data_IF_073316781487
#
_entry.id   IF_073316781487
#
_cell.length_a   1.000
_cell.length_b   1.000
_cell.length_c   1.000
_cell.angle_alpha   90.00
_cell.angle_beta   90.00
_cell.angle_gamma   90.00
#
_symmetry.space_group_name_H-M   'P 1'
#
loop_
_entity.id
_entity.type
_entity.pdbx_description
1 polymer ?
#
# COMPACT_ATOMS: atom_id res chain seq x y z
N UNK A 1 16.99 6.73 14.58
CA UNK A 1 18.11 5.93 13.26
C UNK A 1 18.97 5.35 13.65
N UNK A 2 18.78 3.82 13.95
CA UNK A 2 19.89 2.96 14.71
C UNK A 2 20.83 2.05 13.38
N UNK A 3 21.00 2.80 12.76
CA UNK A 3 21.81 2.15 11.16
C UNK A 3 23.52 2.25 11.27
N UNK A 4 23.80 3.63 11.81
CA UNK A 4 25.20 4.09 11.17
C UNK A 4 26.67 3.12 12.45
N UNK A 5 25.71 2.32 13.39
CA UNK A 5 26.78 1.50 14.21
C UNK A 5 27.04 0.21 13.25
N UNK A 6 26.06 -0.46 12.10
CA UNK A 6 26.38 -1.67 12.01
C UNK A 6 27.18 -1.53 10.43
N UNK A 7 27.59 -0.23 9.86
CA UNK A 7 28.07 0.12 8.91
C UNK A 7 29.32 -0.36 9.49
N UNK A 8 30.10 0.68 10.17
CA UNK A 8 31.56 0.65 10.85
C UNK A 8 31.93 -1.45 11.33
N UNK A 9 30.91 -1.74 11.51
CA UNK A 9 31.09 -3.23 12.37
C UNK A 9 31.24 -4.38 11.04
N UNK A 10 30.51 -3.97 9.80
CA UNK A 10 30.56 -4.80 8.32
C UNK A 10 31.80 -4.47 7.84
N UNK A 11 32.21 -3.19 7.89
CA UNK A 11 33.23 -2.78 6.99
C UNK A 11 34.78 -3.31 8.09
N UNK A 12 34.90 -3.38 9.50
CA UNK A 12 35.43 -4.03 9.61
C UNK A 12 35.89 -5.31 9.65
N UNK A 13 34.56 -6.11 9.93
CA UNK A 13 34.72 -7.35 9.54
C UNK A 13 35.12 -7.97 8.05
N UNK A 14 34.15 -6.72 6.93
CA UNK A 14 35.42 -7.38 5.78
C UNK A 14 36.87 -6.98 5.38
N UNK A 15 37.68 -6.00 6.44
CA UNK A 15 38.81 -5.88 6.76
C UNK A 15 39.66 -6.68 6.80
N UNK A 16 38.56 -7.71 8.15
CA UNK A 16 39.69 -8.85 8.82
C UNK A 16 39.23 -10.23 8.36
N UNK A 17 38.37 -10.17 7.03
CA UNK A 17 38.17 -11.38 6.27
C UNK A 17 39.01 -11.65 5.25
N UNK A 18 39.47 -12.93 5.08
CA UNK A 18 40.25 -13.10 3.73
C UNK A 18 40.34 -12.49 2.41
N UNK A 19 38.59 -12.87 2.42
CA UNK A 19 38.70 -11.97 0.68
C UNK A 19 38.60 -10.33 0.80
N UNK A 20 38.57 -9.90 2.27
CA UNK A 20 38.78 -8.14 2.47
C UNK A 20 40.34 -8.05 2.72
N UNK A 21 41.57 -9.00 2.64
CA UNK A 21 42.57 -8.67 2.57
C UNK A 21 43.38 -8.43 1.61
N UNK A 22 43.66 -7.50 0.86
CA UNK A 22 44.02 -7.43 -0.34
C UNK A 22 46.15 -7.91 -0.18
N UNK A 23 46.14 -8.75 -0.43
CA UNK A 23 47.37 -9.09 -0.40
C UNK A 23 48.35 -8.15 -1.13
N UNK A 24 49.24 -7.26 -0.74
CA UNK A 24 49.90 -6.48 -1.28
C UNK A 24 51.31 -7.34 -1.49
N UNK A 25 51.80 -7.98 -2.40
CA UNK A 25 53.14 -8.34 -2.60
C UNK A 25 54.13 -7.65 -2.20
N UNK A 26 54.81 -7.69 -1.20
CA UNK A 26 55.93 -6.50 -0.63
C UNK A 26 57.07 -6.25 -1.80
N UNK A 27 57.30 -7.33 -2.93
CA UNK A 27 57.94 -7.41 -3.49
C UNK A 27 58.05 -6.18 -4.64
N UNK A 28 57.33 -5.46 -4.57
CA UNK A 28 56.20 -4.60 -6.11
C UNK A 28 57.06 -2.67 -5.32
N UNK A 29 56.65 -3.24 -4.07
CA UNK A 29 57.63 -1.54 -3.88
C UNK A 29 59.05 -1.72 -4.19
N UNK A 30 59.56 -2.89 -4.03
CA UNK A 30 61.20 -3.05 -4.64
C UNK A 30 61.66 -3.05 -6.09
N UNK A 31 60.62 -3.30 -6.84
CA UNK A 31 60.77 -3.55 -8.31
C UNK A 31 60.81 -1.99 -8.90
N UNK A 32 60.28 -0.93 -8.14
CA UNK A 32 60.13 0.54 -8.84
C UNK A 32 59.38 0.80 -10.12
N UNK A 33 58.27 -0.19 -10.28
CA UNK A 33 57.29 -0.05 -11.25
C UNK A 33 56.31 0.27 -10.60
N UNK A 34 55.73 1.80 -10.83
CA UNK A 34 54.67 2.35 -9.94
C UNK A 34 53.54 2.17 -11.06
N UNK A 35 52.41 0.74 -10.74
CA UNK A 35 51.84 0.40 -11.19
C UNK A 35 50.33 1.59 -11.66
N UNK A 36 50.46 2.18 -10.48
CA UNK A 36 49.21 3.42 -10.37
C UNK A 36 49.65 4.29 -11.59
N UNK A 37 50.90 4.13 -12.54
CA UNK A 37 51.24 5.61 -13.42
C UNK A 37 50.83 5.09 -14.17
N UNK A 38 50.05 4.19 -14.95
CA UNK A 38 49.11 3.68 -15.83
C UNK A 38 47.96 4.14 -15.71
N UNK A 39 47.37 4.01 -14.48
CA UNK A 39 45.85 4.81 -13.81
C UNK A 39 46.12 6.04 -14.04
N UNK A 40 47.27 6.93 -13.87
CA UNK A 40 47.38 8.73 -13.69
C UNK A 40 47.16 9.30 -15.17
N UNK A 41 47.31 7.78 -16.28
CA UNK A 41 47.31 8.81 -17.84
C UNK A 41 46.04 9.23 -17.84
N UNK A 42 45.61 10.54 -19.11
CA UNK A 42 44.48 10.47 -19.48
C UNK A 42 44.20 9.18 -20.59
N UNK A 43 42.76 8.88 -20.57
CA UNK A 43 42.11 7.70 -21.23
C UNK A 43 42.55 7.93 -22.44
N UNK A 44 43.03 7.01 -23.42
CA UNK A 44 43.35 7.13 -25.19
C UNK A 44 42.34 6.26 -25.43
N UNK A 45 41.55 6.85 -26.25
CA UNK A 45 40.61 5.78 -27.38
C UNK A 45 41.28 4.72 -27.99
N UNK A 46 41.42 3.92 -28.19
CA UNK A 46 41.74 2.88 -29.20
C UNK A 46 42.04 3.83 -30.73
N UNK A 47 42.71 3.69 -31.32
CA UNK A 47 43.15 4.44 -32.82
C UNK A 47 42.08 3.80 -33.57
N UNK A 48 41.01 2.63 -33.25
CA UNK A 48 39.90 1.85 -33.81
C UNK A 48 38.17 2.33 -33.74
N UNK A 49 38.60 3.31 -32.67
CA UNK A 49 37.46 3.99 -32.46
C UNK A 49 36.64 5.09 -33.04
N UNK A 50 37.07 5.27 -34.03
CA UNK A 50 36.95 6.50 -35.21
C UNK A 50 35.91 5.97 -36.34
N UNK A 51 36.07 4.18 -36.51
CA UNK A 51 35.82 2.91 -37.21
C UNK A 51 33.80 2.54 -36.78
N UNK A 52 34.19 2.53 -35.34
CA UNK A 52 33.04 2.18 -34.59
C UNK A 52 31.78 3.27 -34.83
N UNK A 53 32.28 4.47 -34.55
CA UNK A 53 31.25 5.75 -34.38
C UNK A 53 30.63 5.51 -35.69
N UNK A 54 31.19 5.73 -36.52
CA UNK A 54 30.92 5.68 -38.47
C UNK A 54 30.26 4.80 -38.35
N UNK A 55 29.75 3.85 -37.98
CA UNK A 55 29.58 2.19 -38.20
C UNK A 55 27.88 1.77 -36.97
N UNK A 56 27.98 2.75 -36.04
CA UNK A 56 26.87 2.11 -35.33
C UNK A 56 25.85 3.53 -35.32
N UNK A 57 26.04 4.88 -36.40
CA UNK A 57 25.49 6.01 -36.73
C UNK A 57 24.53 6.09 -37.63
N UNK A 58 24.29 4.82 -38.07
CA UNK A 58 23.49 4.96 -39.63
C UNK A 58 21.80 4.90 -39.69
N UNK A 59 21.62 4.66 -38.56
CA UNK A 59 20.25 4.30 -38.27
C UNK A 59 19.09 5.56 -37.98
N UNK A 60 19.90 6.78 -37.95
CA UNK A 60 19.09 7.92 -37.00
C UNK A 60 19.51 9.13 -37.38
N UNK A 61 19.06 9.21 -39.19
CA UNK A 61 19.24 10.37 -39.95
C UNK A 61 17.84 10.66 -41.10
N UNK A 62 16.94 10.26 -40.45
CA UNK A 62 16.01 11.15 -41.53
C UNK A 62 15.21 12.45 -40.05
N UNK A 63 15.07 13.29 -40.69
CA UNK A 63 14.43 14.46 -40.13
C UNK A 63 15.41 15.47 -39.03
N UNK A 64 15.58 16.86 -39.94
CA UNK A 64 16.68 18.33 -39.55
C UNK A 64 15.44 18.74 -39.83
N UNK A 65 15.28 20.34 -39.44
CA UNK A 65 16.88 20.91 -38.66
C UNK A 65 16.00 21.82 -37.32
N UNK A 66 16.55 22.04 -36.90
CA UNK A 66 17.33 23.22 -35.35
C UNK A 66 15.61 24.14 -35.40
N UNK A 67 15.59 24.42 -33.97
CA UNK A 67 16.29 25.43 -33.34
C UNK A 67 15.89 25.97 -32.16
N UNK A 68 16.77 26.03 -30.74
CA UNK A 68 16.57 26.85 -29.61
C UNK A 68 15.30 26.86 -28.76
N UNK A 69 16.42 26.47 -27.05
CA UNK A 69 15.76 26.96 -26.12
C UNK A 69 14.72 26.21 -25.13
N UNK A 70 15.38 26.43 -23.60
CA UNK A 70 14.94 25.61 -22.35
C UNK A 70 13.73 25.93 -21.63
N UNK A 71 13.54 25.55 -20.38
CA UNK A 71 12.77 24.55 -20.06
C UNK A 71 11.64 24.86 -18.93
N UNK A 72 11.44 23.26 -18.71
CA UNK A 72 10.53 22.94 -17.67
C UNK A 72 9.24 22.53 -17.19
N UNK A 73 9.24 21.68 -16.52
CA UNK A 73 8.00 21.52 -15.59
C UNK A 73 6.82 20.31 -16.02
N UNK A 74 6.74 19.32 -15.63
CA UNK A 74 5.21 18.64 -14.56
C UNK A 74 4.37 17.88 -15.31
N UNK A 75 4.23 16.67 -14.69
CA UNK A 75 2.50 15.43 -14.03
C UNK A 75 2.16 15.33 -15.84
N UNK A 76 2.30 13.78 -15.77
CA UNK A 76 0.85 12.82 -15.73
C UNK A 76 0.25 12.25 -16.53
N UNK A 77 0.49 10.68 -16.88
CA UNK A 77 -1.26 9.76 -17.11
C UNK A 77 -1.00 8.73 -18.62
N UNK A 78 -1.57 7.71 -17.92
CA UNK A 78 -1.80 7.08 -18.61
C UNK A 78 -0.84 5.79 -20.13
N UNK A 79 -0.39 4.88 -20.11
CA UNK A 79 -1.14 4.03 -20.18
C UNK A 79 -2.00 3.73 -21.75
N UNK A 80 -1.27 2.97 -22.71
CA UNK A 80 -1.83 2.06 -23.50
C UNK A 80 -0.37 1.39 -24.58
N UNK A 81 -0.86 -0.05 -24.37
CA UNK A 81 0.24 -0.94 -25.26
C UNK A 81 -0.55 -1.60 -26.13
N UNK A 82 0.18 -1.65 -27.44
CA UNK A 82 -0.07 -2.91 -27.92
C UNK A 82 0.88 -3.93 -28.53
N UNK A 83 0.73 -5.35 -28.76
CA UNK A 83 1.85 -6.18 -28.49
C UNK A 83 1.78 -6.17 -30.17
N UNK A 84 2.85 -6.49 -30.60
CA UNK A 84 3.12 -7.37 -31.89
C UNK A 84 3.62 -8.44 -32.15
N UNK A 85 3.38 -9.59 -31.96
CA UNK A 85 3.84 -10.80 -32.85
C UNK A 85 4.71 -10.66 -33.96
N UNK A 86 5.89 -10.64 -34.06
CA UNK A 86 6.17 -11.27 -35.55
C UNK A 86 6.04 -12.95 -36.04
N UNK A 87 5.43 -12.62 -37.47
CA UNK A 87 5.09 -13.99 -38.29
C UNK A 87 6.50 -13.87 -39.45
N UNK A 88 6.89 -14.71 -39.41
CA UNK A 88 8.86 -15.10 -40.08
C UNK A 88 8.30 -15.28 -41.34
N UNK A 89 9.38 -14.56 -42.22
CA UNK A 89 9.26 -15.42 -43.86
C UNK A 89 10.58 -16.25 -44.00
N UNK A 90 10.53 -17.28 -44.59
CA UNK A 90 11.40 -18.12 -45.35
C UNK A 90 12.53 -17.79 -46.14
N UNK A 91 13.89 -18.51 -46.01
CA UNK A 91 14.94 -18.07 -46.73
C UNK A 91 14.99 -18.12 -48.27
N UNK A 92 15.37 -17.34 -49.00
CA UNK A 92 16.50 -17.97 -50.05
C UNK A 92 17.56 -16.96 -50.24
N UNK A 93 19.02 -17.77 -50.76
CA UNK A 93 19.77 -17.84 -50.86
C UNK A 93 20.29 -17.06 -51.95
N UNK A 94 21.24 -15.64 -52.08
CA UNK A 94 21.77 -15.72 -53.17
C UNK A 94 22.95 -14.73 -53.40
N UNK A 95 24.23 -15.09 -53.08
CA UNK A 95 25.40 -14.27 -53.25
C UNK A 95 26.37 -13.95 -53.82
N UNK A 96 26.06 -13.56 -55.45
CA UNK A 96 27.38 -13.58 -56.31
C UNK A 96 28.27 -11.92 -55.87
N UNK A 97 29.67 -12.30 -56.16
CA UNK A 97 30.24 -11.10 -56.19
C UNK A 97 31.19 -10.71 -57.25
N UNK A 98 30.79 -9.58 -57.83
CA UNK A 98 31.43 -9.01 -58.85
C UNK A 98 33.34 -9.06 -58.73
N UNK A 99 33.85 -9.23 -60.26
CA UNK A 99 35.17 -9.22 -60.82
C UNK A 99 35.54 -7.31 -61.08
N UNK A 100 36.72 -7.50 -61.14
CA UNK A 100 37.62 -6.19 -61.81
C UNK A 100 38.29 -6.61 -63.05
N UNK A 101 37.93 -5.73 -64.30
CA UNK A 101 38.70 -5.51 -65.10
C UNK A 101 39.50 -6.15 -66.17
N UNK A 102 39.44 -6.32 -67.72
CA UNK A 102 39.85 -6.19 -68.84
C UNK A 102 41.06 -5.75 -68.84
N UNK A 103 41.89 -5.91 -70.10
CA UNK A 103 41.46 -5.66 -71.35
C UNK A 103 42.68 -6.49 -72.67
N UNK A 104 41.32 -6.04 -73.76
CA UNK A 104 42.16 -6.55 -75.09
C UNK A 104 42.52 -7.58 -75.74
N UNK A 105 41.29 -8.26 -76.78
CA UNK A 105 42.26 -9.46 -77.78
C UNK A 105 42.39 -8.33 -78.93
N UNK A 106 43.33 -9.35 -79.77
CA UNK A 106 43.20 -9.16 -81.38
C UNK A 106 43.66 -10.80 -81.92
N UNK A 107 43.87 -11.17 -82.77
CA UNK A 107 43.85 -12.45 -83.30
C UNK A 107 43.74 -13.68 -82.65
N UNK A 108 43.50 -14.74 -83.38
CA UNK A 108 43.22 -15.08 -84.74
C UNK A 108 43.91 -16.44 -85.56
N UNK A 109 43.81 -17.44 -85.42
CA UNK A 109 43.93 -18.31 -85.96
C UNK A 109 45.14 -19.11 -85.47
N UNK A 110 44.66 -20.30 -85.20
CA UNK A 110 45.68 -21.47 -85.66
C UNK A 110 47.06 -21.87 -84.95
N UNK A 111 47.28 -22.65 -84.26
CA UNK A 111 48.89 -23.39 -83.82
C UNK A 111 49.48 -23.58 -82.56
N UNK A 112 48.32 -23.65 -81.76
CA UNK A 112 49.30 -24.37 -80.79
C UNK A 112 49.15 -25.49 -79.77
N UNK A 113 50.60 -26.48 -80.64
CA UNK A 113 50.13 -28.04 -80.32
C UNK A 113 50.01 -28.21 -78.59
N UNK A 114 48.44 -28.83 -78.79
CA UNK A 114 47.64 -29.73 -77.87
C UNK A 114 49.79 -30.63 -76.92
N UNK A 115 50.05 -29.82 -76.44
CA UNK A 115 50.59 -30.78 -75.25
C UNK A 115 50.11 -31.50 -74.88
N UNK A 116 49.31 -32.23 -75.03
CA UNK A 116 49.07 -33.93 -74.69
C UNK A 116 50.24 -34.34 -74.16
N UNK A 117 50.81 -34.00 -72.78
CA UNK A 117 51.63 -35.00 -72.62
C UNK A 117 51.27 -36.21 -72.09
N UNK A 118 51.52 -36.77 -73.69
CA UNK A 118 51.41 -38.58 -73.90
C UNK A 118 52.98 -38.98 -73.51
N UNK A 119 53.33 -39.06 -72.09
CA UNK A 119 54.10 -39.73 -70.80
C UNK A 119 53.71 -40.59 -71.37
N UNK A 120 53.96 -41.66 -72.22
CA UNK A 120 54.21 -42.99 -72.05
C UNK A 120 54.55 -43.37 -70.76
N UNK A 121 53.01 -43.85 -70.18
CA UNK A 121 52.89 -44.64 -68.60
C UNK A 121 53.96 -45.51 -68.59
N UNK A 122 55.13 -45.66 -68.02
CA UNK A 122 55.76 -46.69 -67.43
C UNK A 122 54.64 -47.48 -66.63
N UNK A 123 54.69 -48.66 -66.54
CA UNK A 123 53.83 -49.63 -65.60
C UNK A 123 54.47 -49.29 -64.17
N UNK A 124 55.63 -48.93 -64.01
CA UNK A 124 56.32 -48.35 -62.83
C UNK A 124 55.55 -46.96 -62.37
N UNK A 125 55.62 -46.07 -63.13
CA UNK A 125 54.77 -44.81 -62.73
C UNK A 125 53.47 -45.29 -62.20
N UNK A 126 52.52 -45.73 -62.48
CA UNK A 126 51.12 -46.13 -62.87
C UNK A 126 50.76 -46.54 -61.20
N UNK A 127 51.87 -47.59 -60.94
CA UNK A 127 51.88 -48.15 -60.02
C UNK A 127 52.14 -47.23 -58.76
N UNK A 128 53.03 -46.06 -58.71
CA UNK A 128 53.64 -45.23 -57.47
C UNK A 128 52.79 -44.53 -57.94
N UNK A 129 51.80 -43.57 -58.77
CA UNK A 129 51.11 -42.90 -58.56
C UNK A 129 49.40 -43.24 -57.71
N UNK A 130 49.16 -44.45 -58.02
CA UNK A 130 48.08 -45.27 -57.49
C UNK A 130 48.34 -45.13 -55.90
N UNK A 131 49.61 -45.77 -55.78
CA UNK A 131 50.42 -45.48 -54.07
C UNK A 131 49.92 -44.19 -53.59
N UNK A 132 50.52 -43.14 -54.11
CA UNK A 132 50.11 -41.89 -53.65
C UNK A 132 48.79 -41.65 -53.34
N UNK A 133 48.21 -41.53 -54.41
CA UNK A 133 46.84 -41.69 -54.32
C UNK A 133 45.80 -42.03 -53.04
N UNK A 134 46.54 -43.36 -52.74
CA UNK A 134 46.10 -43.93 -52.20
C UNK A 134 46.57 -43.37 -50.36
N UNK A 135 47.40 -43.09 -50.08
CA UNK A 135 48.39 -42.36 -48.89
C UNK A 135 47.14 -41.17 -49.12
N UNK A 136 47.18 -40.18 -49.83
CA UNK A 136 46.28 -39.30 -49.94
C UNK A 136 44.91 -39.24 -49.47
N UNK A 137 44.43 -40.02 -49.76
CA UNK A 137 42.74 -40.16 -49.32
C UNK A 137 42.90 -41.23 -48.11
N UNK A 138 44.10 -41.62 -47.79
CA UNK A 138 44.31 -42.22 -45.96
C UNK A 138 44.32 -40.80 -45.30
N UNK A 139 44.88 -39.97 -45.89
CA UNK A 139 45.75 -38.93 -44.91
C UNK A 139 43.80 -38.00 -44.65
N UNK A 140 43.58 -37.74 -46.02
CA UNK A 140 42.24 -36.81 -45.61
C UNK A 140 41.53 -37.65 -44.98
N UNK A 141 41.02 -38.45 -45.09
CA UNK A 141 39.87 -39.61 -44.20
C UNK A 141 40.37 -39.38 -42.56
N UNK A 142 41.88 -39.62 -42.36
CA UNK A 142 42.07 -39.39 -40.94
C UNK A 142 42.37 -37.64 -40.38
N UNK A 143 42.29 -36.82 -41.26
CA UNK A 143 42.31 -35.67 -40.92
C UNK A 143 40.53 -35.29 -40.79
N UNK A 144 40.07 -35.47 -41.39
CA UNK A 144 38.56 -35.36 -41.17
C UNK A 144 37.94 -36.02 -40.15
N UNK A 145 38.32 -37.29 -39.85
CA UNK A 145 37.62 -37.75 -38.56
C UNK A 145 38.56 -37.41 -37.43
N UNK A 146 39.80 -36.90 -37.48
CA UNK A 146 40.14 -36.47 -36.17
C UNK A 146 39.80 -35.16 -36.09
N UNK A 147 39.48 -33.96 -37.33
CA UNK A 147 38.40 -33.17 -37.06
C UNK A 147 37.12 -32.69 -36.29
N UNK A 148 36.35 -34.09 -36.94
CA UNK A 148 35.03 -34.41 -36.27
C UNK A 148 34.88 -34.94 -34.84
N UNK A 149 35.94 -35.62 -34.61
CA UNK A 149 36.22 -36.14 -33.23
C UNK A 149 36.26 -35.07 -32.02
N UNK A 150 37.13 -33.69 -32.62
CA UNK A 150 37.56 -32.42 -32.19
C UNK A 150 36.30 -31.56 -31.95
N UNK A 151 36.05 -31.55 -32.62
CA UNK A 151 34.25 -30.98 -32.77
C UNK A 151 33.32 -31.46 -31.82
N UNK A 152 32.77 -32.94 -31.72
CA UNK A 152 31.86 -33.98 -31.21
C UNK A 152 32.27 -33.37 -29.45
N UNK A 153 33.51 -33.30 -29.12
CA UNK A 153 34.45 -32.93 -28.03
C UNK A 153 34.08 -31.53 -27.40
N UNK A 154 34.07 -30.38 -28.39
CA UNK A 154 34.09 -29.04 -28.17
C UNK A 154 32.10 -28.97 -27.93
N UNK A 155 31.25 -29.82 -28.61
CA UNK A 155 30.18 -29.82 -28.85
C UNK A 155 29.66 -29.81 -27.44
N UNK A 156 29.87 -31.34 -27.09
CA UNK A 156 29.81 -31.66 -26.13
C UNK A 156 30.27 -31.40 -24.19
N UNK A 157 31.20 -30.30 -24.59
CA UNK A 157 31.67 -29.51 -23.48
C UNK A 157 30.76 -28.34 -23.47
N UNK A 158 30.48 -27.58 -24.25
CA UNK A 158 29.52 -26.34 -24.44
C UNK A 158 28.14 -26.92 -24.08
N UNK A 159 27.68 -28.46 -24.38
CA UNK A 159 26.36 -28.61 -24.48
C UNK A 159 26.58 -29.00 -22.33
N UNK A 160 27.52 -29.18 -22.17
CA UNK A 160 27.60 -29.59 -20.64
C UNK A 160 27.57 -28.42 -19.82
N UNK A 161 27.48 -26.76 -20.24
CA UNK A 161 28.01 -25.73 -19.99
C UNK A 161 26.60 -25.14 -20.06
N UNK A 162 25.81 -25.38 -21.06
CA UNK A 162 24.85 -24.71 -21.22
C UNK A 162 23.84 -25.57 -20.29
N UNK A 163 23.35 -26.53 -20.55
CA UNK A 163 22.95 -27.88 -19.28
C UNK A 163 23.20 -26.85 -18.00
N UNK A 164 24.38 -27.31 -17.39
CA UNK A 164 24.13 -26.33 -16.12
C UNK A 164 24.09 -24.67 -15.80
N UNK A 165 24.55 -23.90 -16.82
CA UNK A 165 23.91 -22.70 -17.03
C UNK A 165 22.39 -22.87 -17.02
N UNK A 166 21.71 -23.41 -17.81
CA UNK A 166 19.90 -23.80 -17.57
C UNK A 166 19.69 -23.87 -16.54
N UNK A 167 19.94 -24.71 -15.66
CA UNK A 167 19.10 -25.24 -14.40
C UNK A 167 19.89 -24.12 -13.52
N UNK A 168 21.08 -23.42 -13.33
CA UNK A 168 21.41 -22.47 -12.24
C UNK A 168 20.27 -21.53 -12.62
N UNK A 169 19.53 -21.38 -13.74
CA UNK A 169 18.68 -20.58 -13.97
C UNK A 169 17.29 -20.65 -13.75
N UNK A 170 17.13 -21.70 -13.95
CA UNK A 170 15.87 -22.12 -13.35
C UNK A 170 15.55 -22.31 -11.76
N UNK A 171 16.48 -23.03 -11.39
CA UNK A 171 16.24 -23.27 -10.01
C UNK A 171 16.59 -21.29 -9.06
N UNK A 172 16.67 -20.45 -10.10
CA UNK A 172 17.27 -18.82 -9.80
C UNK A 172 15.44 -18.01 -9.67
N UNK A 173 14.82 -18.91 -10.80
CA UNK A 173 13.79 -18.15 -11.55
C UNK A 173 12.32 -19.20 -10.58
N UNK A 174 12.73 -20.17 -9.88
CA UNK A 174 11.87 -21.08 -8.87
C UNK A 174 12.47 -20.23 -8.12
N UNK A 175 13.43 -19.73 -7.18
CA UNK A 175 13.93 -19.28 -5.82
C UNK A 175 13.05 -18.17 -5.82
N UNK A 176 12.50 -17.37 -7.04
CA UNK A 176 12.77 -15.84 -6.97
C UNK A 176 10.71 -15.95 -6.46
N UNK A 177 10.25 -17.34 -7.91
CA UNK A 177 9.12 -17.29 -7.73
C UNK A 177 8.43 -17.54 -6.34
N UNK A 178 8.88 -18.49 -5.23
CA UNK A 178 8.72 -18.84 -4.26
C UNK A 178 8.71 -17.51 -3.12
N UNK A 179 10.01 -17.03 -3.10
CA UNK A 179 10.16 -15.58 -2.32
C UNK A 179 8.71 -15.00 -2.29
N UNK A 180 8.21 -14.09 -4.19
CA UNK A 180 7.03 -13.51 -4.72
C UNK A 180 5.57 -14.21 -3.88
N UNK A 181 5.50 -15.32 -4.06
CA UNK A 181 4.32 -16.09 -3.43
C UNK A 181 4.83 -15.97 -2.02
N UNK A 182 5.42 -15.92 -1.21
CA UNK A 182 5.66 -15.95 0.23
C UNK A 182 5.50 -14.25 0.68
N UNK A 183 5.66 -13.39 0.04
CA UNK A 183 5.80 -11.91 0.05
C UNK A 183 4.13 -11.78 -0.03
N UNK A 184 3.54 -12.33 -1.02
CA UNK A 184 2.21 -12.22 -1.25
C UNK A 184 1.07 -12.72 -0.24
N UNK A 185 1.49 -14.16 0.24
CA UNK A 185 0.94 -14.48 1.32
C UNK A 185 1.11 -13.45 2.53
N UNK A 186 2.13 -13.45 2.77
CA UNK A 186 2.01 -12.46 4.36
C UNK A 186 1.41 -10.91 4.18
N UNK A 187 1.35 -10.97 3.11
CA UNK A 187 1.18 -9.19 2.73
C UNK A 187 -0.39 -9.76 2.66
N UNK A 188 -1.48 -10.87 2.07
CA UNK A 188 -2.23 -11.20 2.58
C UNK A 188 -2.66 -11.33 3.68
N UNK A 189 -1.95 -12.05 4.59
CA UNK A 189 -2.03 -12.33 5.82
C UNK A 189 -2.26 -11.30 6.79
N UNK A 190 -1.63 -9.92 6.88
CA UNK A 190 -1.32 -8.94 7.37
C UNK A 190 -2.53 -7.65 6.92
N UNK A 191 -2.97 -8.09 5.97
CA UNK A 191 -4.04 -6.82 5.45
C UNK A 191 -5.46 -8.10 5.93
N UNK A 192 -5.73 -9.24 6.11
CA UNK A 192 -7.23 -9.72 6.87
C UNK A 192 -7.04 -9.61 8.29
N UNK A 193 -5.67 -9.60 9.12
CA UNK A 193 -5.61 -9.50 10.26
C UNK A 193 -5.81 -7.97 10.71
N UNK A 194 -5.37 -6.96 9.59
CA UNK A 194 -5.71 -5.13 9.99
C UNK A 194 -7.46 -5.39 9.80
N UNK A 195 -8.05 -6.22 8.84
CA UNK A 195 -9.60 -5.58 8.77
C UNK A 195 -10.11 -6.32 9.35
N UNK A 196 -9.69 -7.25 10.40
CA UNK A 196 -10.34 -7.87 11.09
C UNK A 196 -10.39 -7.07 11.68
N UNK A 197 -8.93 -6.71 12.68
CA UNK A 197 -9.24 -5.86 13.88
C UNK A 197 -10.09 -4.62 13.52
N UNK A 198 -9.61 -3.82 12.32
CA UNK A 198 -10.43 -2.25 12.60
C UNK A 198 -12.41 -2.73 12.47
N UNK A 199 -12.69 -3.85 11.57
CA UNK A 199 -13.97 -4.71 11.69
C UNK A 199 -14.57 -4.52 13.47
N UNK A 200 -13.63 -5.37 14.36
CA UNK A 200 -14.00 -5.17 16.12
C UNK A 200 -13.78 -4.25 16.04
N UNK A 201 -13.20 -3.62 16.17
CA UNK A 201 -12.58 -1.54 16.64
C UNK A 201 -13.81 -1.17 16.18
N UNK A 202 -14.30 -0.99 14.83
CA UNK A 202 -16.00 -0.59 14.83
C UNK A 202 -17.04 -1.04 15.39
N UNK A 203 -17.13 -2.71 15.52
CA UNK A 203 -18.40 -3.04 16.18
C UNK A 203 -18.20 -2.98 17.72
N UNK A 204 -16.95 -2.38 18.57
CA UNK A 204 -17.07 -2.23 19.45
C UNK A 204 -17.61 -0.70 20.27
N UNK A 205 -16.94 -0.26 18.86
CA UNK A 205 -17.67 1.88 19.11
C UNK A 205 -19.14 1.30 18.75
N UNK A 206 -19.48 0.86 17.97
CA UNK A 206 -21.55 0.79 17.42
C UNK A 206 -22.09 0.22 19.02
N UNK A 207 -21.42 -0.88 19.53
CA UNK A 207 -22.26 -1.48 21.36
C UNK A 207 -22.02 -0.26 22.18
N UNK A 208 -20.97 0.75 21.99
CA UNK A 208 -20.73 1.36 23.17
C UNK A 208 -21.76 2.79 22.83
N UNK A 209 -22.16 3.07 21.78
CA UNK A 209 -22.76 3.91 20.92
C UNK A 209 -24.51 3.59 21.57
N UNK A 210 -24.41 2.16 21.56
CA UNK A 210 -25.73 1.42 21.92
C UNK A 210 -26.01 1.53 23.41
N UNK A 211 -24.71 1.15 24.34
CA UNK A 211 -24.93 1.40 25.80
C UNK A 211 -25.29 3.01 26.10
N UNK A 212 -24.69 3.90 25.50
CA UNK A 212 -24.80 5.44 25.77
C UNK A 212 -26.20 5.95 25.44
N UNK A 213 -26.73 5.10 24.07
CA UNK A 213 -28.09 5.81 24.08
C UNK A 213 -29.34 4.92 24.89
N UNK A 214 -28.71 4.11 25.48
CA UNK A 214 -29.56 3.22 26.62
C UNK A 214 -29.40 3.59 27.49
N UNK A 215 -28.85 4.05 28.21
CA UNK A 215 -28.46 5.28 29.53
C UNK A 215 -29.41 6.50 28.81
N UNK A 216 -28.76 7.21 28.11
CA UNK A 216 -29.98 8.45 27.69
C UNK A 216 -30.90 8.27 27.46
N UNK A 217 -31.91 7.19 26.90
CA UNK A 217 -33.18 6.89 26.93
C UNK A 217 -33.67 6.69 28.92
N UNK A 218 -32.60 5.88 29.47
CA UNK A 218 -33.21 5.38 31.22
C UNK A 218 -33.45 6.69 32.03
N UNK A 219 -32.48 7.58 31.25
CA UNK A 219 -32.48 8.97 32.38
C UNK A 219 -33.51 10.04 31.60
N UNK A 220 -34.01 9.82 30.43
CA UNK A 220 -35.11 10.56 29.97
C UNK A 220 -36.30 10.09 30.56
N UNK A 221 -36.48 9.03 30.46
CA UNK A 221 -37.86 8.23 31.20
C UNK A 221 -37.89 8.19 33.00
N UNK A 222 -37.01 8.70 33.29
CA UNK A 222 -36.15 8.83 35.03
C UNK A 222 -37.21 10.34 35.31
N UNK A 223 -36.64 11.39 34.43
CA UNK A 223 -36.44 12.45 34.10
C UNK A 223 -38.31 12.68 34.00
N UNK A 224 -38.83 12.00 32.89
CA UNK A 224 -40.62 12.55 32.84
C UNK A 224 -41.16 11.69 34.17
N UNK A 225 -40.70 10.28 34.70
CA UNK A 225 -41.59 10.01 35.74
C UNK A 225 -41.43 10.82 37.12
N UNK A 226 -40.29 11.95 37.32
CA UNK A 226 -40.22 12.64 37.93
C UNK A 226 -40.73 13.97 38.13
N UNK A 227 -41.19 14.52 36.55
CA UNK A 227 -41.89 15.65 36.34
C UNK A 227 -43.59 15.20 36.26
N UNK A 228 -43.64 14.17 35.71
CA UNK A 228 -45.23 13.86 36.56
C UNK A 228 -45.57 13.54 37.76
N UNK A 229 -44.48 12.88 38.58
CA UNK A 229 -44.54 12.58 40.00
C UNK A 229 -45.02 14.38 40.67
N UNK A 230 -43.97 15.31 40.24
CA UNK A 230 -43.90 16.78 40.81
C UNK A 230 -45.52 17.43 40.29
N UNK A 231 -45.82 17.21 38.97
CA UNK A 231 -47.17 17.96 38.40
C UNK A 231 -48.21 17.33 39.51
N UNK A 232 -48.12 15.48 39.63
CA UNK A 232 -49.40 15.30 40.38
C UNK A 232 -49.26 15.82 41.78
N UNK A 233 -47.97 16.03 42.68
CA UNK A 233 -47.87 16.66 43.86
C UNK A 233 -48.38 17.79 44.24
N UNK A 234 -48.19 18.91 42.54
CA UNK A 234 -48.85 20.50 42.74
C UNK A 234 -49.95 20.48 42.32
N UNK A 235 -50.91 19.39 41.38
CA UNK A 235 -52.24 19.29 41.46
C UNK A 235 -53.22 18.78 42.79
N UNK A 236 -52.25 18.07 44.08
CA UNK A 236 -52.97 17.97 45.24
C UNK A 236 -52.54 19.22 45.92
N UNK A 237 -51.62 19.71 45.91
CA UNK A 237 -51.29 21.30 46.79
C UNK A 237 -52.48 22.06 46.42
N UNK A 238 -52.74 22.41 45.23
CA UNK A 238 -54.17 23.42 43.99
C UNK A 238 -54.70 22.64 44.82
N UNK A 239 -55.35 21.72 44.82
CA UNK A 239 -56.43 20.54 45.44
C UNK A 239 -56.75 21.14 46.82
N UNK A 240 -55.98 21.09 47.62
CA UNK A 240 -55.71 20.96 48.91
C UNK A 240 -56.14 22.94 49.44
N UNK A 241 -55.34 23.74 48.61
CA UNK A 241 -55.54 25.65 48.60
C UNK A 241 -56.92 25.39 48.34
N UNK A 242 -57.72 24.90 47.31
CA UNK A 242 -59.23 25.34 46.74
C UNK A 242 -59.89 25.16 47.99
N UNK A 243 -59.59 23.29 48.49
CA UNK A 243 -60.68 22.90 50.15
C UNK A 243 -60.42 24.23 51.04
N UNK A 244 -58.90 24.38 51.16
CA UNK A 244 -58.91 25.56 52.58
C UNK A 244 -60.02 26.71 51.79
N UNK A 245 -59.65 27.14 50.74
CA UNK A 245 -60.38 27.82 50.58
C UNK A 245 -61.72 28.51 50.64
N UNK A 246 -62.73 27.18 49.99
CA UNK A 246 -64.23 26.48 50.23
C UNK A 246 -64.41 27.36 51.69
N UNK A 247 -63.29 26.35 52.59
CA UNK A 247 -63.55 26.13 54.00
C UNK A 247 -63.59 28.01 54.29
N UNK A 248 -62.52 28.46 54.12
CA UNK A 248 -62.71 29.85 54.87
C UNK A 248 -63.69 30.57 54.40
N UNK A 249 -64.65 30.38 53.19
CA UNK A 249 -65.78 31.05 53.01
C UNK A 249 -66.91 30.18 54.04
N UNK A 250 -67.12 29.14 53.89
CA UNK A 250 -67.80 29.06 54.78
C UNK A 250 -68.10 29.12 56.33
N UNK A 251 -66.49 29.39 56.94
CA UNK A 251 -66.34 30.13 57.92
C UNK A 251 -67.18 31.47 58.04
N UNK A 252 -66.83 32.69 56.87
CA UNK A 252 -67.02 33.83 56.74
C UNK A 252 -68.63 33.83 56.80
N UNK A 253 -68.99 32.99 56.03
CA UNK A 253 -70.53 32.92 55.89
C UNK A 253 -71.21 32.37 57.43
N UNK A 254 -70.59 31.55 58.34
CA UNK A 254 -71.18 31.40 59.67
C UNK A 254 -70.80 32.78 60.27
N UNK A 255 -69.54 33.08 60.84
CA UNK A 255 -69.49 34.30 61.44
C UNK A 255 -70.65 35.62 60.51
N UNK A 256 -70.72 35.64 59.83
CA UNK A 256 -72.09 36.57 59.50
C UNK A 256 -73.49 36.34 60.23
N UNK A 257 -73.41 35.21 59.54
CA UNK A 257 -74.93 34.83 60.48
C UNK A 257 -74.99 34.89 62.11
N UNK A 258 -73.75 34.42 62.52
CA UNK A 258 -73.93 34.62 63.81
C UNK A 258 -74.05 36.31 64.69
N UNK A 259 -73.15 36.71 63.58
CA UNK A 259 -73.38 38.71 63.70
C UNK A 259 -74.71 39.26 63.25
N UNK A 260 -75.32 38.81 62.51
CA UNK A 260 -76.49 38.77 62.50
C UNK A 260 -78.08 38.56 63.39
N UNK A 261 -77.18 37.10 64.15
CA UNK A 261 -78.37 36.68 64.93
C UNK A 261 -77.92 37.36 66.28
N UNK A 262 -76.71 38.04 66.29
CA UNK A 262 -76.27 39.23 67.75
C UNK A 262 -77.37 40.35 66.95
N UNK A 263 -76.64 40.74 66.09
CA UNK A 263 -77.49 42.12 65.85
C UNK A 263 -79.30 42.34 66.02
N UNK A 264 -79.73 41.11 65.63
CA UNK A 264 -81.15 40.83 65.87
C UNK A 264 -81.52 40.60 67.51
N UNK A 265 -80.76 40.08 68.00
CA UNK A 265 -80.94 39.36 69.57
C UNK A 265 -80.74 40.71 70.37
N UNK A 266 -79.69 41.69 69.77
CA UNK A 266 -79.33 43.02 70.78
C UNK A 266 -80.72 44.24 70.15
N UNK A 267 -81.56 43.73 69.27
CA UNK A 267 -82.88 44.56 68.95
C UNK A 267 -84.41 43.79 69.51
N UNK A 268 -83.77 42.25 70.01
CA UNK A 268 -85.13 41.90 70.86
C UNK A 268 -84.67 41.71 72.33
N UNK A 269 -83.76 42.49 73.18
CA UNK A 269 -82.98 42.23 74.16
C UNK A 269 -84.56 42.80 75.32
N UNK A 270 -85.04 43.28 75.16
CA UNK A 270 -86.16 43.08 76.37
C UNK A 270 -87.26 41.82 76.82
N UNK A 271 -87.00 41.11 75.43
CA UNK A 271 -88.27 39.73 75.85
C UNK A 271 -87.47 38.37 75.86
N UNK A 272 -86.19 38.07 75.34
CA UNK A 272 -85.61 36.82 75.07
C UNK A 272 -84.38 36.42 75.80
N UNK A 273 -84.23 35.62 77.27
CA UNK A 273 -82.95 35.36 77.25
C UNK A 273 -81.88 34.13 76.36
N UNK A 274 -81.47 35.58 75.42
CA UNK A 274 -80.24 35.22 74.31
C UNK A 274 -79.34 34.37 75.29
N UNK A 275 -78.97 32.81 75.01
CA UNK A 275 -77.17 32.49 75.76
C UNK A 275 -76.31 33.34 74.99
N UNK A 276 -76.02 34.03 75.54
CA UNK A 276 -74.46 34.84 75.78
C UNK A 276 -73.25 34.23 75.35
N UNK A 277 -73.45 32.83 76.21
CA UNK A 277 -72.48 32.08 76.56
C UNK A 277 -72.28 30.69 75.12
N UNK A 278 -73.58 30.75 75.19
CA UNK A 278 -73.60 29.67 73.22
C UNK A 278 -72.65 30.30 72.13
N UNK A 279 -72.78 31.76 72.21
CA UNK A 279 -72.33 33.13 71.02
C UNK A 279 -71.07 32.96 71.38
N UNK A 280 -70.20 33.62 72.22
CA UNK A 280 -68.99 33.08 72.33
C UNK A 280 -67.99 32.00 72.50
N UNK A 281 -68.95 30.71 73.31
CA UNK A 281 -68.27 29.23 72.56
C UNK A 281 -67.96 29.10 71.36
N UNK A 282 -69.01 29.77 70.62
CA UNK A 282 -69.02 29.09 69.26
C UNK A 282 -67.91 29.97 68.50
N UNK A 283 -68.34 31.24 68.83
CA UNK A 283 -67.19 32.47 68.25
C UNK A 283 -65.73 31.88 68.53
N UNK A 284 -65.39 31.28 69.51
CA UNK A 284 -64.00 30.28 70.08
C UNK A 284 -63.81 29.35 69.21
N UNK A 285 -65.06 28.79 69.21
CA UNK A 285 -64.36 27.40 68.32
C UNK A 285 -64.24 28.04 66.25
N UNK A 286 -64.91 29.08 66.33
CA UNK A 286 -64.28 29.82 64.69
C UNK A 286 -62.96 30.02 64.68
N UNK A 287 -62.81 30.58 65.79
CA UNK A 287 -61.25 31.32 65.83
C UNK A 287 -60.04 30.67 66.02
N UNK A 288 -60.52 28.92 66.49
CA UNK A 288 -59.66 27.89 66.89
C UNK A 288 -59.35 27.17 65.38
N UNK A 289 -60.91 27.21 64.45
CA UNK A 289 -60.75 26.49 63.54
C UNK A 289 -59.94 27.35 62.16
N UNK A 290 -60.22 28.89 62.48
CA UNK A 290 -59.60 29.75 61.40
C UNK A 290 -57.96 29.73 61.73
N UNK A 291 -57.32 29.41 63.07
CA UNK A 291 -56.16 29.04 63.29
C UNK A 291 -55.82 27.96 62.69
N UNK A 292 -56.70 26.94 62.63
CA UNK A 292 -55.94 25.11 62.04
C UNK A 292 -55.61 25.53 60.42
N UNK A 293 -56.66 26.46 60.17
CA UNK A 293 -56.16 26.21 58.66
C UNK A 293 -54.90 27.55 58.60
N UNK A 294 -54.67 28.43 59.00
CA UNK A 294 -53.39 29.18 58.98
C UNK A 294 -52.15 28.94 58.79
N UNK A 295 -52.31 27.65 60.31
CA UNK A 295 -50.75 26.78 60.22
C UNK A 295 -50.99 26.01 59.47
N UNK A 296 -51.75 25.49 59.29
CA UNK A 296 -51.73 24.56 57.98
C UNK A 296 -51.01 24.54 56.34
N UNK A 297 -51.49 26.34 56.24
CA UNK A 297 -51.07 27.03 55.49
C UNK A 297 -49.83 27.29 55.06
N UNK A 298 -48.88 27.93 56.77
CA UNK A 298 -47.75 28.10 57.41
C UNK A 298 -46.95 26.60 57.12
N UNK A 299 -47.06 25.74 57.68
CA UNK A 299 -46.35 24.54 57.31
C UNK A 299 -46.11 23.77 56.15
N UNK A 300 -46.62 24.13 55.23
CA UNK A 300 -46.76 24.22 53.45
C UNK A 300 -45.47 25.29 53.06
N UNK A 301 -45.67 26.31 53.30
CA UNK A 301 -44.67 27.05 52.86
C UNK A 301 -43.75 27.27 53.27
N UNK A 302 -43.19 26.52 54.70
CA UNK A 302 -41.76 26.58 55.29
C UNK A 302 -41.12 25.25 54.82
N UNK A 303 -41.70 24.73 53.58
CA UNK A 303 -41.37 23.40 52.70
C UNK A 303 -40.80 23.62 51.64
N UNK A 304 -41.18 24.93 51.45
CA UNK A 304 -40.46 25.39 49.68
C UNK A 304 -38.74 26.21 50.06
N UNK A 305 -38.82 26.37 51.33
CA UNK A 305 -37.22 27.10 51.72
C UNK A 305 -36.18 26.17 52.20
N UNK A 306 -36.22 24.89 52.08
CA UNK A 306 -35.58 23.64 52.13
C UNK A 306 -35.07 23.00 51.39
N UNK A 307 -35.51 22.87 50.16
CA UNK A 307 -35.49 21.92 49.17
C UNK A 307 -34.74 22.42 48.08
#
# INVERSE_FOLDING_TARGET
MPSEGRCWETLKALRSSDKGRLCYYRDWLLRREDVLEECMSLPKLSSYSGWVVEHVLPHMQENQPLSETSPSSTSASALDQPSFVPKSPDASSAFSPASPATPNGTKGKDESQHTESMVLQSSRGIKVEGCVRMYELVHRMKGTEGLRLWQEEQERKVQALSEMASEQLKRFDEWKELKQHKEFQDLREVMEKSSREALGHQEKLKAEHRHRAKILNLKLREAEQQRVKQAEQERLRKEEGQIRLRALYALQEEMLQLSQQLDASEQHKALLKVDLAAFQTRGNQLCSLISGIIRASSELSHSRESS
#
